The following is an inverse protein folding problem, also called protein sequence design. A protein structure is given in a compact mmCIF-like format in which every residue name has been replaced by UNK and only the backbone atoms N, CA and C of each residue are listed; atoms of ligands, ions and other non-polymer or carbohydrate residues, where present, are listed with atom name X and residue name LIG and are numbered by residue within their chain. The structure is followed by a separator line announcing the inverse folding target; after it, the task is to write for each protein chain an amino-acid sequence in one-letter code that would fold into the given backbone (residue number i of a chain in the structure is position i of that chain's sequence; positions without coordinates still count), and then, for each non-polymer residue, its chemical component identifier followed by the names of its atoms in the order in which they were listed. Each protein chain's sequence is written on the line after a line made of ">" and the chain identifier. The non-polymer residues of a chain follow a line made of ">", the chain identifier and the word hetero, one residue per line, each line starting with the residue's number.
data_IF_398020520621
#
_entry.id   IF_398020520621
#
_cell.length_a   1.000
_cell.length_b   1.000
_cell.length_c   1.000
_cell.angle_alpha   90.00
_cell.angle_beta   90.00
_cell.angle_gamma   90.00
#
_symmetry.space_group_name_H-M   'P 1'
#
loop_
_entity.id
_entity.type
_entity.pdbx_description
1 polymer ?
#
# COMPACT_ATOMS: atom_id res chain seq x y z
N UNK A 1 32.17 -34.99 9.27
CA UNK A 1 31.68 -33.25 8.83
C UNK A 1 30.51 -33.54 8.62
N UNK A 2 29.34 -33.90 8.10
CA UNK A 2 28.26 -34.00 7.61
C UNK A 2 27.09 -33.96 8.48
N UNK A 3 27.50 -35.10 9.91
CA UNK A 3 26.79 -34.81 11.40
C UNK A 3 26.83 -33.49 12.22
N UNK A 4 27.86 -32.68 12.40
CA UNK A 4 28.67 -31.75 12.91
C UNK A 4 27.58 -30.66 12.41
N UNK A 5 27.88 -30.37 10.86
CA UNK A 5 27.12 -29.35 10.27
C UNK A 5 25.33 -29.01 10.75
N UNK A 6 24.84 -30.15 11.12
CA UNK A 6 23.63 -30.67 11.06
C UNK A 6 23.25 -30.62 12.80
N UNK A 7 23.79 -30.84 13.75
CA UNK A 7 23.45 -29.75 15.00
C UNK A 7 24.34 -28.48 14.66
N UNK A 8 24.72 -27.53 13.81
CA UNK A 8 24.81 -26.61 14.09
C UNK A 8 23.73 -25.32 13.58
N UNK A 9 22.81 -26.00 12.22
CA UNK A 9 22.38 -25.97 11.80
C UNK A 9 20.63 -26.09 12.37
N UNK A 10 20.59 -26.91 13.82
CA UNK A 10 19.38 -26.96 14.62
C UNK A 10 19.29 -25.92 15.82
N UNK A 11 20.66 -25.76 16.12
CA UNK A 11 20.97 -24.96 17.18
C UNK A 11 20.82 -23.34 16.81
N UNK A 12 21.24 -22.87 15.65
CA UNK A 12 20.50 -21.39 15.45
C UNK A 12 18.88 -21.30 14.87
N UNK A 13 18.78 -22.72 14.51
CA UNK A 13 17.12 -22.54 14.19
C UNK A 13 16.33 -22.04 15.41
N UNK A 14 16.86 -23.37 16.91
CA UNK A 14 16.13 -23.12 17.88
C UNK A 14 16.24 -21.93 18.43
N UNK A 15 17.93 -21.04 18.49
CA UNK A 15 17.84 -19.78 18.84
C UNK A 15 17.38 -18.62 18.09
N UNK A 16 16.27 -18.69 17.00
CA UNK A 16 15.94 -17.81 16.02
C UNK A 16 14.73 -18.25 16.80
N UNK A 17 13.80 -18.67 17.33
CA UNK A 17 12.41 -18.68 17.84
C UNK A 17 12.48 -18.34 19.39
N UNK A 18 13.45 -17.79 19.98
CA UNK A 18 13.60 -17.37 21.49
C UNK A 18 13.86 -16.02 21.65
N UNK A 19 13.56 -14.77 20.78
CA UNK A 19 13.84 -13.84 20.59
C UNK A 19 12.09 -12.76 20.30
N UNK A 20 11.27 -13.08 20.53
CA UNK A 20 10.05 -12.74 21.15
C UNK A 20 9.11 -12.93 22.25
N UNK A 21 9.86 -12.60 23.28
CA UNK A 21 8.59 -12.91 24.54
C UNK A 21 8.97 -11.74 25.74
N UNK A 22 8.28 -10.67 25.58
CA UNK A 22 7.79 -10.30 27.11
C UNK A 22 6.83 -10.71 27.34
N UNK A 23 6.96 -11.50 28.87
CA UNK A 23 6.16 -11.71 30.14
C UNK A 23 5.95 -10.31 31.26
N UNK A 24 4.42 -9.90 30.86
CA UNK A 24 3.90 -9.63 32.08
C UNK A 24 2.90 -8.62 31.86
N UNK A 25 1.18 -9.00 31.75
CA UNK A 25 0.19 -9.00 32.28
C UNK A 25 -0.15 -7.11 33.49
N UNK A 26 -0.75 -6.24 32.34
CA UNK A 26 -1.48 -5.54 32.93
C UNK A 26 -2.31 -5.75 32.39
N UNK A 27 -3.52 -5.61 33.38
CA UNK A 27 -4.92 -5.64 33.51
C UNK A 27 -5.31 -3.78 33.01
N UNK A 28 -5.95 -3.38 31.69
CA UNK A 28 -5.72 -1.72 31.79
C UNK A 28 -6.35 -1.73 30.49
N UNK A 29 -7.37 -1.60 29.63
CA UNK A 29 -8.02 -0.92 28.87
C UNK A 29 -7.14 -0.03 27.97
N UNK A 30 -6.78 -0.63 26.72
CA UNK A 30 -6.01 -0.42 25.43
C UNK A 30 -7.23 -0.50 24.98
N UNK A 31 -8.46 1.33 24.69
CA UNK A 31 -8.55 1.91 23.85
C UNK A 31 -8.29 1.63 22.87
N UNK A 32 -7.94 0.61 21.98
CA UNK A 32 -7.84 0.90 20.21
C UNK A 32 -8.72 1.89 19.76
N UNK A 33 -8.56 3.46 20.11
CA UNK A 33 -9.25 4.13 19.18
C UNK A 33 -8.47 3.65 18.20
N UNK A 34 -9.15 3.25 17.29
CA UNK A 34 -8.81 3.37 15.48
C UNK A 34 -9.12 4.93 15.30
N UNK A 35 -8.10 5.47 15.56
CA UNK A 35 -8.43 7.03 14.72
C UNK A 35 -8.83 7.26 13.32
N UNK A 36 -10.11 6.48 13.33
CA UNK A 36 -10.63 6.70 12.39
C UNK A 36 -10.72 8.18 12.38
N UNK A 37 -9.95 9.38 11.83
CA UNK A 37 -9.85 10.75 11.12
C UNK A 37 -10.98 10.43 10.38
N UNK A 38 -12.08 10.97 10.23
CA UNK A 38 -12.99 10.84 9.35
C UNK A 38 -12.10 11.87 8.17
N UNK A 39 -11.42 11.41 7.05
CA UNK A 39 -11.09 12.25 6.01
C UNK A 39 -12.15 12.77 5.46
N UNK A 40 -12.49 14.21 5.74
CA UNK A 40 -13.37 14.80 5.01
C UNK A 40 -13.48 14.83 3.94
N UNK A 41 -14.44 14.59 3.31
CA UNK A 41 -14.09 14.93 1.86
C UNK A 41 -14.78 15.66 1.34
N UNK A 42 -13.66 16.50 0.30
CA UNK A 42 -14.41 17.46 -0.18
C UNK A 42 -13.99 17.07 -1.55
N UNK A 43 -14.44 18.58 -2.63
CA UNK A 43 -14.88 18.15 -4.08
C UNK A 43 -13.73 19.38 -4.43
N UNK A 44 -12.61 19.01 -5.35
CA UNK A 44 -11.41 20.28 -5.84
C UNK A 44 -11.74 20.25 -7.46
N UNK A 45 -12.35 21.46 -8.07
CA UNK A 45 -12.34 21.36 -9.80
C UNK A 45 -10.97 21.81 -10.61
N UNK A 46 -10.84 21.07 -11.34
CA UNK A 46 -9.30 21.21 -11.95
C UNK A 46 -9.55 21.19 -13.45
N UNK A 47 -8.77 22.16 -14.01
CA UNK A 47 -8.69 22.35 -15.82
C UNK A 47 -7.48 20.79 -16.31
N UNK A 48 -7.47 20.32 -17.33
CA UNK A 48 -7.61 19.02 -17.61
C UNK A 48 -6.55 19.88 -19.15
N UNK A 49 -5.77 18.75 -19.64
CA UNK A 49 -4.91 19.49 -20.85
C UNK A 49 -5.89 18.98 -22.01
N UNK A 50 -6.82 19.21 -21.83
CA UNK A 50 -7.78 19.25 -22.85
C UNK A 50 -8.98 20.29 -22.94
N UNK A 51 -8.48 21.48 -21.83
CA UNK A 51 -9.51 22.53 -21.38
C UNK A 51 -10.41 22.17 -20.88
N UNK A 52 -10.84 20.77 -20.48
CA UNK A 52 -11.93 20.47 -19.58
C UNK A 52 -11.75 21.00 -18.31
N UNK A 53 -13.36 21.43 -17.29
CA UNK A 53 -13.26 21.28 -16.12
C UNK A 53 -13.51 19.78 -15.84
N UNK A 54 -12.76 19.15 -14.99
CA UNK A 54 -12.65 18.25 -14.48
C UNK A 54 -13.56 18.43 -12.58
N UNK A 55 -13.94 18.13 -11.89
CA UNK A 55 -14.13 17.96 -10.40
C UNK A 55 -14.23 16.61 -9.87
N UNK A 56 -13.32 16.04 -8.92
CA UNK A 56 -12.90 15.07 -8.01
C UNK A 56 -13.06 14.98 -6.45
N UNK A 57 -13.53 13.74 -5.97
CA UNK A 57 -13.41 14.29 -4.85
C UNK A 57 -12.03 13.45 -3.83
N UNK A 58 -11.64 14.51 -2.89
CA UNK A 58 -10.32 14.28 -2.21
C UNK A 58 -10.53 13.27 -1.37
N UNK A 59 -9.89 12.97 -0.27
CA UNK A 59 -8.60 12.56 -0.83
C UNK A 59 -9.08 11.09 -1.78
N UNK A 60 -7.92 11.31 -2.66
CA UNK A 60 -8.25 10.23 -4.37
C UNK A 60 -7.95 8.75 -3.54
N UNK A 61 -8.97 7.90 -3.37
CA UNK A 61 -8.47 6.65 -2.75
C UNK A 61 -7.48 5.86 -3.98
N UNK A 62 -8.01 5.51 -4.71
CA UNK A 62 -8.03 4.44 -6.00
C UNK A 62 -7.95 5.30 -7.58
N UNK A 63 -6.46 5.05 -8.29
CA UNK A 63 -6.06 5.30 -9.82
C UNK A 63 -6.44 4.68 -10.51
N UNK A 64 -6.71 4.67 -11.44
CA UNK A 64 -6.59 3.50 -13.00
C UNK A 64 -5.86 4.55 -13.69
N UNK A 65 -4.69 4.11 -14.51
CA UNK A 65 -3.84 4.83 -15.55
C UNK A 65 -4.28 4.00 -17.09
N UNK A 66 -4.32 4.96 -17.82
CA UNK A 66 -4.20 4.32 -18.97
C UNK A 66 -2.57 4.00 -20.04
N UNK A 67 -1.80 3.93 -19.38
CA UNK A 67 -0.44 3.38 -20.14
C UNK A 67 0.72 3.50 -18.67
N UNK A 68 1.50 2.71 -19.03
CA UNK A 68 2.50 2.19 -17.74
C UNK A 68 3.50 3.30 -17.89
N UNK A 69 4.03 4.32 -18.71
CA UNK A 69 4.26 5.63 -18.64
C UNK A 69 3.75 6.42 -17.98
N UNK A 70 2.60 6.84 -18.19
CA UNK A 70 1.74 7.53 -16.98
C UNK A 70 1.53 7.21 -15.81
N UNK A 71 1.43 5.49 -15.02
CA UNK A 71 2.16 5.17 -13.93
C UNK A 71 3.45 5.85 -13.65
N UNK A 72 4.57 5.48 -14.27
CA UNK A 72 5.83 5.57 -13.88
C UNK A 72 5.94 7.24 -13.67
N UNK A 73 5.34 8.33 -14.28
CA UNK A 73 5.16 9.79 -14.30
C UNK A 73 4.15 10.01 -12.72
N UNK A 74 3.54 9.32 -12.46
CA UNK A 74 2.94 9.44 -11.23
C UNK A 74 3.33 9.11 -10.29
N UNK A 75 4.24 8.48 -10.16
CA UNK A 75 5.42 7.53 -8.65
C UNK A 75 6.39 8.65 -8.92
N UNK A 76 6.68 9.36 -10.13
CA UNK A 76 8.03 10.40 -9.88
C UNK A 76 7.45 11.88 -9.22
N UNK A 77 6.04 12.13 -9.34
CA UNK A 77 5.81 13.58 -8.64
C UNK A 77 5.02 13.02 -7.28
N UNK A 78 4.20 12.15 -7.04
CA UNK A 78 3.75 11.66 -5.46
C UNK A 78 4.67 10.63 -4.89
N UNK A 79 5.82 10.16 -5.36
CA UNK A 79 6.78 9.13 -4.76
C UNK A 79 5.89 7.76 -4.71
N UNK A 80 5.65 7.12 -3.75
CA UNK A 80 5.57 5.08 -3.21
C UNK A 80 4.68 5.07 -3.01
N UNK A 81 3.71 6.58 -2.40
CA UNK A 81 2.29 6.80 -2.26
C UNK A 81 1.61 6.31 -3.24
N UNK A 82 1.86 6.76 -4.01
CA UNK A 82 1.20 6.08 -5.32
C UNK A 82 0.91 4.68 -5.41
N UNK A 83 1.83 4.05 -5.37
CA UNK A 83 1.87 2.94 -5.75
C UNK A 83 0.60 1.64 -5.27
N UNK A 84 0.54 2.57 -3.51
CA UNK A 84 -0.72 2.14 -2.68
C UNK A 84 -2.37 2.37 -3.17
N UNK A 85 -2.27 3.54 -4.19
CA UNK A 85 -3.60 3.61 -4.80
C UNK A 85 -3.76 3.18 -5.68
N UNK A 86 -2.52 2.55 -6.56
CA UNK A 86 -3.14 2.17 -8.42
C UNK A 86 -3.05 0.72 -8.39
N UNK A 87 -4.49 0.59 -8.77
CA UNK A 87 -5.44 -0.49 -8.97
C UNK A 87 -5.31 -1.25 -10.33
N UNK A 88 -4.79 -0.46 -11.19
CA UNK A 88 -5.15 -1.17 -12.60
C UNK A 88 -4.30 -0.25 -13.62
N UNK A 89 -3.69 -1.03 -14.81
CA UNK A 89 -3.18 0.11 -15.89
C UNK A 89 -3.85 -0.97 -17.56
N UNK A 90 -4.68 -0.02 -18.42
CA UNK A 90 -4.86 -0.51 -19.39
C UNK A 90 -5.48 0.36 -20.37
N UNK A 91 -5.06 0.18 -21.48
CA UNK A 91 -5.68 0.62 -23.02
C UNK A 91 -7.39 1.23 -23.17
N UNK A 92 -7.70 2.59 -22.80
CA UNK A 92 -8.74 2.83 -22.83
C UNK A 92 -9.82 2.56 -24.06
N UNK A 93 -10.21 0.86 -23.97
CA UNK A 93 -11.16 0.60 -24.43
C UNK A 93 -12.72 0.01 -23.53
N UNK A 94 -12.70 -0.56 -22.57
CA UNK A 94 -13.43 -0.72 -21.77
C UNK A 94 -13.10 -1.09 -20.15
N UNK A 95 -13.77 -1.03 -18.97
CA UNK A 95 -13.42 -1.89 -17.91
C UNK A 95 -12.83 -2.95 -17.69
N UNK A 96 -12.92 -3.62 -18.71
CA UNK A 96 -12.60 -5.58 -19.26
C UNK A 96 -11.07 -5.13 -19.86
N UNK A 97 -10.18 -4.16 -20.43
CA UNK A 97 -8.75 -4.03 -20.57
C UNK A 97 -8.05 -3.30 -19.83
N UNK A 98 -8.53 -3.40 -18.25
CA UNK A 98 -7.60 -3.22 -17.36
C UNK A 98 -6.79 -4.31 -16.88
N UNK A 99 -5.36 -4.20 -16.77
CA UNK A 99 -4.61 -4.93 -15.56
C UNK A 99 -4.92 -5.14 -14.41
N UNK A 100 -5.33 -5.64 -13.40
CA UNK A 100 -5.77 -5.22 -12.35
C UNK A 100 -4.28 -6.12 -11.55
N UNK A 101 -3.60 -4.97 -10.91
CA UNK A 101 -2.01 -5.22 -10.17
C UNK A 101 -2.59 -6.09 -8.59
#
# INVERSE_FOLDING_TARGET
>A
MKRMVLWLVIGVLILSLCSCAPNNRSDGTTDQAADTADEVEKEITLTDMMDREVTIKTPVKRVIVNQWDAAEACIAVVGEDFTDMFVGVGSSGSLKEFQKI
#
